data_IF_370972515573
#
_entry.id   IF_370972515573
#
_cell.length_a   1.000
_cell.length_b   1.000
_cell.length_c   1.000
_cell.angle_alpha   90.00
_cell.angle_beta   90.00
_cell.angle_gamma   90.00
#
_symmetry.space_group_name_H-M   'P 1'
#
loop_
_entity.id
_entity.type
_entity.pdbx_description
1 polymer ?
#
# COMPACT_ATOMS: atom_id res chain seq x y z
N UNK A 1 2.06 -10.53 30.56
CA UNK A 1 1.43 -10.13 29.49
C UNK A 1 2.09 -8.67 29.00
N UNK A 2 2.02 -8.19 27.72
CA UNK A 2 2.72 -6.70 27.68
C UNK A 2 1.22 -6.00 27.21
N UNK A 3 0.98 -4.90 28.02
CA UNK A 3 -0.36 -3.77 27.71
C UNK A 3 0.75 -2.85 26.43
N UNK A 4 -0.12 -2.73 25.85
CA UNK A 4 0.28 -1.33 24.76
C UNK A 4 -0.74 -0.37 25.20
N UNK A 5 0.17 1.05 25.55
CA UNK A 5 -0.78 2.16 26.06
C UNK A 5 -1.25 3.02 24.84
N UNK A 6 -1.63 2.27 23.88
CA UNK A 6 -2.47 3.08 22.70
C UNK A 6 -3.77 3.87 22.68
N UNK A 7 -4.78 3.68 23.42
CA UNK A 7 -5.76 4.27 23.85
C UNK A 7 -5.83 5.09 25.20
N UNK A 8 -6.16 6.55 24.79
CA UNK A 8 -6.20 7.17 26.12
C UNK A 8 -7.38 6.95 26.52
N UNK A 9 -8.45 6.17 26.38
CA UNK A 9 -9.13 5.83 27.28
C UNK A 9 -9.53 5.22 28.44
N UNK A 10 -8.13 4.40 28.49
CA UNK A 10 -7.23 3.65 29.72
C UNK A 10 -6.51 4.39 30.01
N UNK A 11 -6.81 6.14 30.33
CA UNK A 11 -6.10 6.58 30.69
C UNK A 11 -7.37 7.79 31.52
N UNK A 12 -7.87 7.53 32.82
CA UNK A 12 -8.95 8.27 33.95
C UNK A 12 -8.32 9.73 33.21
N UNK A 13 -9.32 11.00 32.22
CA UNK A 13 -8.87 12.06 31.97
C UNK A 13 -8.83 12.89 32.94
N UNK A 14 -9.06 12.82 34.52
CA UNK A 14 -9.61 13.43 35.84
C UNK A 14 -8.44 13.37 36.42
N UNK A 15 -7.53 12.05 36.62
CA UNK A 15 -6.34 11.80 36.89
C UNK A 15 -5.14 11.90 36.66
N UNK A 16 -5.27 13.09 35.08
CA UNK A 16 -4.05 13.14 33.88
C UNK A 16 -4.23 14.49 34.17
N UNK A 17 -3.44 15.04 34.59
CA UNK A 17 -2.56 16.49 34.99
C UNK A 17 -1.32 16.22 34.35
N UNK A 18 -1.23 16.98 33.14
CA UNK A 18 0.16 17.09 32.74
C UNK A 18 0.82 15.89 31.87
N UNK A 19 -0.08 14.92 31.50
CA UNK A 19 0.51 14.09 31.04
C UNK A 19 -0.31 13.47 29.13
N UNK A 20 0.32 13.14 28.47
CA UNK A 20 0.29 12.65 26.89
C UNK A 20 0.63 11.74 26.70
N UNK A 21 0.13 11.11 25.60
CA UNK A 21 0.74 9.63 24.73
C UNK A 21 1.44 10.37 23.79
N UNK A 22 3.00 9.99 23.86
CA UNK A 22 3.91 10.76 22.75
C UNK A 22 4.40 9.61 22.21
N UNK A 23 4.17 9.92 20.60
CA UNK A 23 4.94 8.51 19.99
C UNK A 23 6.19 9.19 19.49
N UNK A 24 7.07 8.61 19.73
CA UNK A 24 8.67 8.47 19.76
C UNK A 24 8.90 7.87 18.30
N UNK A 25 9.62 8.57 16.88
CA UNK A 25 9.92 8.32 15.62
C UNK A 25 11.14 6.97 15.89
N UNK A 26 10.77 6.15 15.24
CA UNK A 26 12.21 5.22 14.85
C UNK A 26 13.50 6.20 14.36
N UNK A 27 14.55 5.63 14.68
CA UNK A 27 15.71 5.68 13.96
C UNK A 27 15.78 5.58 12.68
N UNK A 28 15.54 6.08 11.97
CA UNK A 28 16.56 5.54 10.68
C UNK A 28 17.43 5.23 10.19
N UNK A 29 17.49 3.81 9.18
CA UNK A 29 18.71 3.24 8.93
C UNK A 29 19.39 3.95 7.91
N UNK A 30 20.39 4.67 8.34
CA UNK A 30 21.44 5.71 7.42
C UNK A 30 22.51 4.75 6.51
N UNK A 31 22.71 3.81 6.99
CA UNK A 31 23.77 2.65 6.30
C UNK A 31 23.00 2.00 5.04
N UNK A 32 22.09 1.53 5.33
CA UNK A 32 21.36 0.48 4.17
C UNK A 32 20.40 1.55 3.08
N UNK A 33 19.70 2.29 3.62
CA UNK A 33 18.78 3.49 2.99
C UNK A 33 19.26 4.31 1.71
N UNK A 34 18.89 4.54 0.95
CA UNK A 34 17.63 3.55 0.18
C UNK A 34 17.54 2.17 -0.26
N UNK A 35 17.02 1.48 0.27
CA UNK A 35 17.14 0.28 -0.13
C UNK A 35 16.45 -0.66 -1.36
N UNK A 36 16.12 0.93 -2.12
CA UNK A 36 15.08 0.09 -3.79
C UNK A 36 15.52 1.75 -4.06
N UNK A 37 16.05 1.44 -5.11
CA UNK A 37 16.50 2.17 -6.50
C UNK A 37 15.86 2.52 -7.99
N UNK A 38 15.71 3.19 -8.23
CA UNK A 38 15.35 3.15 -9.95
C UNK A 38 16.40 2.55 -10.74
N UNK A 39 16.81 1.66 -11.04
CA UNK A 39 18.07 0.80 -11.79
C UNK A 39 18.03 0.42 -12.86
N UNK A 40 16.32 0.09 -13.43
CA UNK A 40 16.06 -0.75 -14.54
C UNK A 40 15.24 0.26 -15.62
N UNK A 41 15.45 -0.20 -17.05
CA UNK A 41 15.46 0.64 -18.22
C UNK A 41 13.58 1.06 -18.06
N UNK A 42 12.90 0.49 -17.92
CA UNK A 42 11.55 0.16 -17.37
C UNK A 42 11.40 0.88 -16.27
N UNK A 43 11.94 1.10 -14.95
CA UNK A 43 11.85 1.92 -14.13
C UNK A 43 11.68 3.89 -14.56
N UNK A 44 10.82 4.24 -15.25
CA UNK A 44 10.84 5.28 -15.54
C UNK A 44 10.06 6.23 -14.61
N UNK A 45 9.78 6.32 -13.54
CA UNK A 45 9.79 6.50 -12.28
C UNK A 45 9.07 5.54 -10.81
N UNK A 46 9.62 5.62 -10.02
CA UNK A 46 8.98 5.23 -8.93
C UNK A 46 8.32 6.11 -7.89
N UNK A 47 7.40 6.36 -8.11
CA UNK A 47 6.54 6.92 -8.07
C UNK A 47 5.17 6.57 -6.75
N UNK A 48 5.00 6.73 -5.55
CA UNK A 48 3.72 5.93 -4.86
C UNK A 48 4.12 4.62 -4.84
N UNK A 49 5.28 3.96 -4.68
CA UNK A 49 5.57 2.60 -5.15
C UNK A 49 4.68 1.54 -4.33
N UNK A 50 4.07 2.16 -3.06
CA UNK A 50 3.46 1.08 -2.72
C UNK A 50 3.43 -0.29 -2.11
N UNK A 51 5.31 -0.50 -1.81
CA UNK A 51 5.97 -1.46 -1.73
C UNK A 51 4.98 -2.78 -0.60
N UNK A 52 4.66 -3.65 -1.18
CA UNK A 52 4.28 -5.08 -0.71
C UNK A 52 5.16 -6.02 -0.42
N UNK A 53 5.70 -6.13 1.20
CA UNK A 53 6.71 -6.87 1.50
C UNK A 53 6.47 -8.34 1.90
N UNK A 54 6.60 -9.68 1.70
CA UNK A 54 6.29 -10.80 2.00
C UNK A 54 7.57 -11.41 2.61
N UNK A 55 7.52 -12.33 3.46
CA UNK A 55 8.54 -13.40 4.31
C UNK A 55 8.31 -14.49 3.51
N UNK A 56 8.55 -15.50 2.91
CA UNK A 56 8.30 -16.74 2.77
C UNK A 56 9.12 -17.67 3.36
N UNK A 57 8.55 -18.02 4.19
CA UNK A 57 9.08 -18.85 5.02
C UNK A 57 9.72 -20.48 4.61
N UNK A 58 8.87 -21.24 3.89
CA UNK A 58 9.28 -22.37 3.07
C UNK A 58 10.98 -21.79 2.39
N UNK A 59 10.88 -21.12 1.60
CA UNK A 59 12.28 -20.53 0.29
C UNK A 59 13.10 -19.87 1.16
N UNK A 60 12.35 -18.99 2.23
CA UNK A 60 13.34 -18.10 2.73
C UNK A 60 13.87 -17.32 2.57
N UNK A 61 12.39 -16.30 1.36
CA UNK A 61 12.94 -15.23 0.72
C UNK A 61 11.84 -14.31 1.14
N UNK A 62 12.56 -12.74 1.36
CA UNK A 62 11.88 -11.68 1.32
C UNK A 62 11.50 -11.39 -0.21
N UNK A 63 9.55 -11.17 -0.65
CA UNK A 63 9.65 -10.94 -1.77
C UNK A 63 8.59 -9.36 -1.88
N UNK A 64 8.97 -8.79 -2.93
CA UNK A 64 8.22 -7.01 -2.84
C UNK A 64 7.66 -6.94 -4.08
N UNK A 65 6.40 -6.45 -4.23
CA UNK A 65 5.59 -6.46 -5.04
C UNK A 65 5.29 -4.64 -5.02
N UNK A 66 5.94 -4.11 -5.87
CA UNK A 66 6.28 -2.44 -6.04
C UNK A 66 4.94 -1.98 -7.40
N UNK A 67 4.63 -0.65 -7.20
CA UNK A 67 3.81 0.13 -8.36
C UNK A 67 5.35 1.07 -9.34
N UNK A 68 4.85 1.26 -10.03
CA UNK A 68 6.00 1.98 -11.11
C UNK A 68 5.08 2.35 -12.00
N UNK A 69 6.14 3.54 -12.54
CA UNK A 69 5.50 4.02 -14.36
C UNK A 69 6.78 3.29 -14.97
N UNK A 70 5.90 2.76 -16.25
CA UNK A 70 7.03 2.33 -16.85
C UNK A 70 6.64 3.12 -18.23
N UNK A 71 5.87 3.73 -18.49
CA UNK A 71 5.65 4.91 -19.13
C UNK A 71 5.07 6.07 -19.22
N UNK A 72 5.88 7.16 -18.88
CA UNK A 72 5.24 8.72 -18.31
C UNK A 72 7.03 9.72 -19.15
N UNK A 73 5.98 10.40 -20.54
CA UNK A 73 6.78 11.32 -21.09
C UNK A 73 7.06 12.62 -20.50
N UNK A 74 6.21 12.95 -19.36
CA UNK A 74 6.75 13.90 -18.41
C UNK A 74 8.17 13.70 -17.71
N UNK A 75 8.42 12.40 -17.07
CA UNK A 75 9.64 12.36 -16.37
C UNK A 75 10.67 11.62 -17.14
N UNK A 76 9.95 10.55 -17.80
CA UNK A 76 11.72 10.36 -18.80
C UNK A 76 13.02 10.72 -18.75
N UNK A 77 13.67 10.48 -18.39
CA UNK A 77 15.50 10.81 -18.49
C UNK A 77 15.29 12.46 -18.10
N UNK A 78 14.28 12.49 -16.63
CA UNK A 78 14.87 13.22 -15.76
C UNK A 78 15.21 13.00 -14.79
N UNK A 79 16.30 13.44 -13.76
CA UNK A 79 16.92 13.50 -12.85
C UNK A 79 15.80 13.82 -11.37
N UNK A 80 15.82 13.28 -10.26
CA UNK A 80 14.87 13.60 -9.00
C UNK A 80 15.10 15.00 -8.91
N UNK A 81 16.05 15.52 -9.26
CA UNK A 81 16.21 17.32 -8.84
C UNK A 81 15.39 17.52 -9.48
N UNK A 82 15.34 17.49 -10.56
CA UNK A 82 14.71 18.13 -11.60
C UNK A 82 12.96 17.99 -12.10
N UNK A 83 12.62 17.03 -11.02
CA UNK A 83 11.35 16.68 -10.85
C UNK A 83 10.94 17.56 -9.53
N UNK A 84 11.63 17.12 -8.67
CA UNK A 84 11.67 18.35 -6.96
C UNK A 84 11.52 19.63 -7.35
N UNK A 85 12.20 20.39 -8.85
CA UNK A 85 11.98 21.13 -8.58
C UNK A 85 11.02 22.21 -9.68
N UNK A 86 9.75 21.40 -10.07
CA UNK A 86 8.63 21.83 -11.08
C UNK A 86 7.49 20.58 -10.46
N UNK A 87 6.17 21.42 -11.12
CA UNK A 87 4.89 21.09 -10.92
C UNK A 87 4.71 19.98 -11.47
N UNK A 88 4.20 18.40 -10.86
CA UNK A 88 3.87 17.02 -11.50
C UNK A 88 2.65 17.50 -12.29
N UNK A 89 2.28 17.21 -13.74
CA UNK A 89 0.86 17.67 -14.08
C UNK A 89 0.55 16.11 -14.72
N UNK A 90 0.04 14.95 -14.07
CA UNK A 90 0.10 14.10 -14.39
C UNK A 90 -0.81 14.32 -15.81
N UNK A 91 -0.26 13.03 -16.95
CA UNK A 91 -0.73 13.08 -18.56
C UNK A 91 -1.32 11.73 -18.12
N UNK A 92 -2.65 11.65 -18.75
CA UNK A 92 -3.90 10.80 -19.01
C UNK A 92 -2.97 9.19 -19.46
N UNK A 93 -1.96 9.43 -20.57
CA UNK A 93 -1.41 8.51 -21.35
C UNK A 93 -0.06 7.56 -20.62
N UNK A 94 -0.17 8.17 -19.21
CA UNK A 94 0.79 7.44 -18.36
C UNK A 94 0.58 6.08 -17.63
N UNK A 95 1.62 5.40 -18.55
CA UNK A 95 1.44 2.99 -18.01
C UNK A 95 2.02 2.97 -16.60
N UNK A 96 1.00 3.04 -15.20
CA UNK A 96 1.35 2.35 -14.31
C UNK A 96 1.31 0.78 -14.50
N UNK A 97 2.64 0.20 -13.46
CA UNK A 97 2.49 -1.35 -14.06
C UNK A 97 3.13 -1.65 -12.47
N UNK A 98 2.54 -2.97 -12.48
CA UNK A 98 3.28 -4.22 -11.47
C UNK A 98 4.48 -4.65 -11.19
N UNK A 99 5.88 -4.26 -10.42
CA UNK A 99 7.27 -5.35 -10.82
C UNK A 99 7.50 -5.72 -9.62
N UNK A 100 8.26 -7.27 -9.75
CA UNK A 100 8.50 -7.80 -8.97
C UNK A 100 10.14 -7.56 -8.21
N UNK A 101 10.63 -7.74 -6.69
CA UNK A 101 11.42 -7.65 -6.58
C UNK A 101 12.35 -9.19 -5.55
N UNK A 102 12.91 -9.55 -4.91
CA UNK A 102 13.21 -10.80 -4.11
C UNK A 102 14.48 -10.42 -3.78
N UNK A 103 14.35 -10.59 -2.21
CA UNK A 103 15.79 -10.62 -1.23
C UNK A 103 15.97 -11.68 -0.72
N UNK A 104 16.97 -12.26 0.36
CA UNK A 104 17.41 -13.21 1.01
C UNK A 104 17.39 -12.78 2.67
N UNK A 105 18.12 -11.29 2.34
CA UNK A 105 18.65 -10.83 3.46
C UNK A 105 17.44 -9.66 3.90
N UNK A 106 16.38 -9.15 3.27
CA UNK A 106 15.77 -7.73 3.26
C UNK A 106 16.37 -6.40 2.67
N UNK A 107 17.71 -6.96 2.71
CA UNK A 107 18.68 -5.44 2.28
C UNK A 107 18.68 -5.59 0.88
N UNK A 108 19.81 -6.52 0.21
CA UNK A 108 20.03 -6.45 -0.29
C UNK A 108 19.10 -7.44 -1.71
N UNK A 109 18.34 -6.72 -2.49
CA UNK A 109 17.49 -6.57 -3.63
C UNK A 109 17.52 -7.19 -4.89
N UNK A 110 17.20 -7.88 -5.63
CA UNK A 110 17.47 -8.56 -6.75
C UNK A 110 16.01 -8.42 -7.48
N UNK A 111 16.01 -7.72 -8.86
CA UNK A 111 15.42 -7.70 -9.99
C UNK A 111 15.07 -8.73 -10.97
N UNK A 112 14.88 -10.05 -10.68
CA UNK A 112 15.01 -11.35 -11.84
C UNK A 112 14.03 -10.91 -13.23
N UNK A 113 14.67 -11.40 -14.35
CA UNK A 113 14.00 -11.35 -15.64
C UNK A 113 13.02 -12.17 -15.31
N UNK A 114 12.01 -12.17 -15.49
CA UNK A 114 10.56 -12.74 -15.13
C UNK A 114 9.84 -13.35 -16.52
N UNK A 115 10.50 -12.76 -18.00
CA UNK A 115 9.77 -12.86 -19.35
C UNK A 115 8.71 -13.26 -19.08
N UNK A 116 7.90 -12.49 -19.15
CA UNK A 116 6.65 -12.32 -18.97
C UNK A 116 5.53 -10.74 -19.71
N UNK A 117 5.73 -10.11 -19.46
CA UNK A 117 5.50 -8.73 -20.08
C UNK A 117 6.39 -8.54 -20.99
N UNK A 118 6.35 -7.84 -22.16
CA UNK A 118 6.66 -7.30 -23.20
C UNK A 118 7.00 -5.66 -22.96
N UNK A 119 7.88 -5.42 -22.52
CA UNK A 119 8.26 -3.96 -22.89
C UNK A 119 8.81 -3.31 -23.53
N UNK A 120 8.58 -2.28 -24.70
CA UNK A 120 9.03 -1.82 -25.95
C UNK A 120 10.37 -2.89 -26.18
N UNK A 121 9.54 -3.94 -26.63
CA UNK A 121 10.43 -5.37 -27.72
C UNK A 121 10.87 -5.83 -26.47
N UNK A 122 10.85 -5.68 -25.60
CA UNK A 122 12.24 -6.67 -24.20
C UNK A 122 11.36 -7.20 -23.57
N UNK A 123 11.69 -8.55 -23.05
CA UNK A 123 10.83 -9.35 -21.89
C UNK A 123 11.51 -9.56 -20.99
N UNK A 124 12.79 -9.27 -20.81
CA UNK A 124 14.01 -9.29 -19.73
C UNK A 124 13.84 -8.35 -19.03
N UNK A 125 12.69 -8.44 -18.21
CA UNK A 125 12.20 -7.82 -16.77
C UNK A 125 11.77 -8.34 -15.90
N UNK A 126 11.41 -7.34 -14.95
CA UNK A 126 10.53 -7.91 -13.68
C UNK A 126 9.21 -7.68 -13.16
N UNK A 127 8.36 -7.08 -14.69
CA UNK A 127 7.31 -6.52 -14.79
C UNK A 127 6.41 -7.75 -14.83
N UNK A 128 5.41 -7.67 -13.96
CA UNK A 128 4.14 -8.70 -13.62
C UNK A 128 3.22 -8.23 -13.97
N UNK A 129 2.67 -6.72 -14.28
CA UNK A 129 1.50 -6.51 -15.03
C UNK A 129 1.75 -4.88 -15.61
N UNK A 130 1.17 -4.67 -16.40
CA UNK A 130 0.75 -3.75 -17.16
C UNK A 130 -0.44 -2.99 -16.56
N UNK A 131 -0.73 -1.83 -16.52
CA UNK A 131 -1.65 -0.78 -16.26
C UNK A 131 -2.88 -1.37 -14.69
N UNK A 132 -1.47 -1.98 -13.75
CA UNK A 132 -1.80 -1.99 -12.71
C UNK A 132 -1.30 -1.22 -11.62
N UNK A 133 -1.89 -1.03 -10.61
CA UNK A 133 -1.76 0.25 -9.24
C UNK A 133 -2.43 -0.49 -8.17
N UNK A 134 -1.52 0.32 -6.94
CA UNK A 134 -1.87 0.08 -5.41
C UNK A 134 -1.93 -1.12 -4.95
N UNK A 135 -1.51 -2.27 -5.81
CA UNK A 135 -1.27 -3.83 -5.13
C UNK A 135 -0.94 -4.07 -4.28
N UNK A 136 -2.02 -5.12 -3.34
CA UNK A 136 -1.73 -5.84 -2.48
C UNK A 136 -1.85 -7.12 -2.43
N UNK A 137 -0.77 -7.66 -1.97
CA UNK A 137 -0.91 -9.52 -2.13
C UNK A 137 -0.44 -10.06 -0.54
N UNK A 138 -0.81 -11.14 -0.45
CA UNK A 138 -1.01 -12.11 0.71
C UNK A 138 -0.50 -13.81 0.20
N UNK A 139 0.13 -14.04 1.30
CA UNK A 139 0.57 -15.64 1.11
C UNK A 139 -0.37 -16.30 2.47
N UNK A 140 -1.54 -16.99 1.44
CA UNK A 140 -2.54 -18.00 1.98
C UNK A 140 -1.99 -18.92 2.26
N UNK A 141 -2.30 -19.77 3.73
CA UNK A 141 -2.07 -21.10 4.20
C UNK A 141 -3.10 -21.46 4.33
N UNK A 142 -4.96 -20.74 4.12
CA UNK A 142 -6.07 -21.62 4.59
C UNK A 142 -6.84 -22.37 3.08
N UNK A 143 -6.35 -21.56 2.01
CA UNK A 143 -6.84 -22.35 0.50
C UNK A 143 -6.00 -23.40 0.31
N UNK A 144 -6.75 -24.94 0.18
CA UNK A 144 -6.21 -25.95 0.19
C UNK A 144 -5.66 -25.85 -1.64
N UNK A 145 -6.40 -24.97 -2.53
CA UNK A 145 -5.58 -24.64 -3.81
C UNK A 145 -4.07 -24.63 -3.59
N UNK A 146 -3.00 -25.22 -4.05
CA UNK A 146 -1.88 -24.74 -3.50
C UNK A 146 -1.72 -23.79 -4.92
N UNK A 147 -1.92 -23.87 -5.92
CA UNK A 147 -2.41 -22.90 -7.10
C UNK A 147 -2.98 -21.54 -6.77
N UNK A 148 -3.50 -21.42 -5.59
CA UNK A 148 -3.80 -19.97 -4.95
C UNK A 148 -3.01 -19.64 -3.76
N UNK A 149 -1.72 -19.84 -3.61
CA UNK A 149 -0.87 -19.48 -2.26
C UNK A 149 -0.98 -18.20 -2.24
N UNK A 150 -0.48 -18.06 -3.38
CA UNK A 150 -0.43 -16.18 -3.39
C UNK A 150 -1.28 -15.14 -3.62
N UNK A 151 -1.93 -14.86 -3.48
CA UNK A 151 -3.45 -14.20 -3.35
C UNK A 151 -2.95 -12.27 -3.71
N UNK A 152 -3.50 -11.42 -5.04
CA UNK A 152 -3.35 -10.53 -4.83
C UNK A 152 -4.92 -9.83 -5.22
N UNK A 153 -5.20 -8.48 -4.74
CA UNK A 153 -5.88 -7.56 -4.83
C UNK A 153 -5.33 -6.33 -5.37
N UNK A 154 -5.39 -5.72 -6.48
CA UNK A 154 -5.16 -4.14 -7.65
C UNK A 154 -6.52 -4.15 -8.33
N UNK A 155 -6.03 -2.43 -8.10
CA UNK A 155 -6.72 -1.69 -9.05
C UNK A 155 -5.91 -1.67 -10.57
N UNK A 156 -6.71 -2.31 -11.80
CA UNK A 156 -6.66 -2.27 -12.67
C UNK A 156 -7.11 -1.48 -14.25
N UNK A 157 -6.15 -0.55 -14.74
CA UNK A 157 -6.68 0.10 -16.02
C UNK A 157 -7.17 -0.83 -17.39
N UNK A 158 -8.40 -1.08 -17.59
CA UNK A 158 -8.63 -1.83 -19.23
C UNK A 158 -8.86 -1.24 -19.67
N UNK A 159 -8.09 -1.01 -20.80
CA UNK A 159 -8.19 -0.04 -21.98
C UNK A 159 -10.08 -0.85 -22.82
N UNK A 160 -10.32 0.29 -22.70
CA UNK A 160 -11.58 0.55 -23.53
C UNK A 160 -12.73 0.32 -22.38
N UNK A 161 -12.61 -0.39 -21.23
CA UNK A 161 -13.36 -0.56 -20.07
C UNK A 161 -12.92 0.35 -19.06
N UNK A 162 -12.24 1.34 -19.04
CA UNK A 162 -12.22 1.92 -17.89
C UNK A 162 -11.28 1.35 -16.27
N UNK A 163 -11.03 2.07 -15.37
CA UNK A 163 -10.31 1.21 -14.34
C UNK A 163 -11.54 0.40 -13.31
N UNK A 164 -11.05 -0.67 -13.43
CA UNK A 164 -11.53 -2.16 -12.17
C UNK A 164 -10.92 -2.32 -11.26
N UNK A 165 -11.06 -2.81 -10.13
CA UNK A 165 -10.67 -3.49 -8.95
C UNK A 165 -10.64 -5.19 -10.29
N UNK A 166 -9.79 -5.77 -9.51
CA UNK A 166 -8.81 -7.27 -10.00
C UNK A 166 -8.55 -7.93 -8.93
N UNK A 167 -8.82 -9.07 -8.91
CA UNK A 167 -7.86 -10.35 -8.25
C UNK A 167 -6.67 -10.72 -9.42
N UNK A 168 -5.94 -11.68 -8.49
CA UNK A 168 -4.90 -12.65 -8.85
C UNK A 168 -4.67 -13.99 -8.37
N UNK A 169 -4.31 -15.01 -8.85
CA UNK A 169 -3.75 -15.93 -7.87
C UNK A 169 -2.45 -16.52 -8.55
N UNK A 170 -1.28 -16.96 -7.61
CA UNK A 170 -0.31 -17.89 -8.28
C UNK A 170 0.12 -18.36 -7.29
N UNK A 171 0.63 -19.85 -7.40
CA UNK A 171 1.37 -20.98 -6.66
C UNK A 171 2.78 -20.55 -5.63
N UNK A 172 3.60 -19.24 -7.07
CA UNK A 172 5.17 -18.99 -6.16
C UNK A 172 5.14 -17.60 -6.34
N UNK A 173 4.02 -16.90 -6.18
CA UNK A 173 4.18 -15.70 -6.01
C UNK A 173 5.12 -14.76 -7.35
N UNK A 174 5.18 -15.44 -8.71
CA UNK A 174 6.13 -15.07 -10.00
C UNK A 174 5.40 -15.16 -11.02
N UNK A 175 4.80 -16.42 -10.92
CA UNK A 175 3.77 -17.12 -12.30
C UNK A 175 1.73 -16.45 -11.69
N UNK A 176 1.72 -15.70 -12.04
CA UNK A 176 0.34 -15.31 -12.02
C UNK A 176 -0.98 -15.46 -12.86
N UNK A 177 -2.19 -15.88 -12.24
CA UNK A 177 -2.93 -16.53 -13.10
C UNK A 177 -3.55 -14.92 -14.43
N UNK A 178 -4.16 -14.66 -15.43
CA UNK A 178 -5.25 -13.46 -15.49
C UNK A 178 -5.60 -12.70 -14.49
N UNK A 179 -6.09 -11.38 -14.55
CA UNK A 179 -6.46 -10.15 -13.63
C UNK A 179 -8.23 -10.78 -13.88
N UNK A 180 -8.70 -11.29 -13.03
CA UNK A 180 -10.40 -11.53 -12.82
C UNK A 180 -10.72 -10.37 -12.17
N UNK A 181 -11.30 -9.09 -13.08
CA UNK A 181 -12.33 -8.39 -12.38
C UNK A 181 -13.47 -8.61 -11.54
N UNK A 182 -13.61 -7.90 -10.20
CA UNK A 182 -14.75 -8.10 -9.32
C UNK A 182 -16.03 -8.08 -9.98
N UNK A 183 -16.70 -8.98 -9.66
CA UNK A 183 -17.89 -9.49 -10.92
C UNK A 183 -19.31 -8.57 -10.25
N UNK A 184 -19.38 -8.02 -9.19
CA UNK A 184 -20.63 -7.14 -8.68
C UNK A 184 -20.49 -5.94 -8.47
N UNK A 185 -19.39 -5.58 -8.32
CA UNK A 185 -19.15 -3.76 -8.37
C UNK A 185 -18.08 -3.24 -8.53
N UNK A 186 -17.42 -2.41 -8.88
CA UNK A 186 -16.33 -1.68 -8.78
C UNK A 186 -16.11 -0.34 -7.94
N UNK A 187 -16.01 -0.56 -6.83
CA UNK A 187 -16.13 0.79 -5.92
C UNK A 187 -14.78 1.95 -6.87
N UNK A 188 -15.00 3.11 -6.12
CA UNK A 188 -13.95 4.30 -6.43
C UNK A 188 -12.67 3.82 -5.90
N UNK A 189 -11.85 2.45 -5.67
CA UNK A 189 -11.03 2.19 -4.87
C UNK A 189 -9.79 2.40 -5.92
N UNK A 190 -8.42 2.83 -5.19
CA UNK A 190 -7.51 3.33 -5.84
C UNK A 190 -6.20 2.52 -5.65
N UNK A 191 -5.78 3.25 -3.67
CA UNK A 191 -4.37 2.54 -3.34
C UNK A 191 -4.57 2.70 -1.90
N UNK A 192 -4.03 2.17 -1.14
CA UNK A 192 -3.17 0.89 -0.81
C UNK A 192 -4.15 -0.43 -0.39
N UNK A 193 -4.04 -0.95 -1.22
CA UNK A 193 -5.53 -2.56 -1.36
C UNK A 193 -3.75 -3.69 -0.18
N UNK A 194 -4.93 -3.91 0.64
CA UNK A 194 -4.44 -4.92 1.43
C UNK A 194 -5.16 -6.09 2.15
N UNK A 195 -4.49 -6.93 1.21
CA UNK A 195 -5.73 -7.89 1.92
C UNK A 195 -5.46 -8.94 2.94
N UNK A 196 -5.83 -9.74 3.51
CA UNK A 196 -5.48 -10.54 4.52
C UNK A 196 -6.44 -11.30 5.07
N UNK A 197 -5.84 -12.46 5.79
CA UNK A 197 -6.82 -13.54 6.29
C UNK A 197 -7.34 -12.90 7.64
N UNK A 198 -8.60 -13.01 8.16
CA UNK A 198 -8.96 -12.43 9.22
C UNK A 198 -9.83 -13.75 10.10
N UNK A 199 -8.77 -14.58 10.92
CA UNK A 199 -9.20 -16.12 11.71
C UNK A 199 -10.57 -16.07 12.95
N UNK A 200 -10.54 -14.24 13.11
CA UNK A 200 -11.88 -15.15 14.00
C UNK A 200 -12.99 -14.72 13.15
N UNK A 201 -12.97 -14.28 12.40
CA UNK A 201 -14.27 -14.23 11.38
C UNK A 201 -14.43 -15.80 9.99
N UNK A 202 -13.21 -15.82 10.08
CA UNK A 202 -13.11 -16.88 8.99
C UNK A 202 -12.80 -16.24 7.52
N UNK A 203 -12.77 -15.56 7.08
CA UNK A 203 -12.84 -15.11 5.66
C UNK A 203 -11.53 -13.89 5.52
N UNK A 204 -11.55 -13.46 3.95
CA UNK A 204 -10.35 -12.93 3.74
C UNK A 204 -11.10 -10.96 4.04
N UNK A 205 -10.04 -10.70 4.10
CA UNK A 205 -10.33 -9.44 4.52
C UNK A 205 -9.35 -8.32 3.73
N UNK A 206 -10.37 -7.19 3.16
CA UNK A 206 -9.47 -5.96 2.56
C UNK A 206 -9.32 -4.72 3.38
N UNK A 207 -8.80 -4.29 3.23
CA UNK A 207 -8.48 -2.94 3.53
C UNK A 207 -8.24 -2.38 1.93
N UNK A 208 -8.73 -0.82 1.86
CA UNK A 208 -8.67 -0.30 0.44
C UNK A 208 -9.05 1.02 0.97
N UNK A 209 -8.43 2.27 0.07
CA UNK A 209 -8.30 3.27 0.25
C UNK A 209 -9.70 3.95 -0.78
N UNK A 210 -10.49 4.42 -0.64
CA UNK A 210 -11.79 4.74 -1.60
C UNK A 210 -11.79 6.55 -1.76
N UNK A 211 -12.39 6.94 -2.47
CA UNK A 211 -12.95 8.40 -2.48
C UNK A 211 -14.63 8.38 -1.90
N UNK A 212 -14.91 8.86 -1.03
CA UNK A 212 -16.35 9.16 -1.18
C UNK A 212 -16.25 11.14 -0.49
N UNK A 213 -17.35 11.84 -1.23
CA UNK A 213 -17.35 12.68 -0.83
C UNK A 213 -16.19 13.82 -1.27
N UNK A 214 -15.64 13.75 -2.04
CA UNK A 214 -14.29 14.41 -2.07
C UNK A 214 -12.86 13.78 -1.09
N UNK A 215 -13.32 13.19 -0.20
CA UNK A 215 -12.53 13.00 1.10
C UNK A 215 -12.10 11.39 0.54
N UNK A 216 -10.54 10.99 1.06
CA UNK A 216 -10.08 10.03 1.26
C UNK A 216 -10.41 9.06 2.17
N UNK A 217 -10.56 7.88 2.31
CA UNK A 217 -10.58 7.55 3.44
C UNK A 217 -10.70 5.71 3.39
N UNK A 218 -9.94 5.08 4.50
CA UNK A 218 -9.70 3.70 4.60
C UNK A 218 -11.49 3.07 4.77
N UNK A 219 -11.65 2.19 4.15
CA UNK A 219 -12.54 1.11 3.70
C UNK A 219 -11.90 -0.14 4.08
N UNK A 220 -13.23 -1.45 4.64
CA UNK A 220 -13.26 -2.86 4.72
C UNK A 220 -14.42 -3.39 3.83
N UNK A 221 -13.67 -4.29 3.21
CA UNK A 221 -14.84 -5.23 2.58
C UNK A 221 -14.31 -6.50 2.84
N UNK A 222 -15.17 -7.68 2.66
CA UNK A 222 -15.12 -8.91 2.95
C UNK A 222 -15.14 -9.77 1.97
N UNK A 223 -14.67 -10.91 1.32
CA UNK A 223 -14.58 -12.10 0.82
C UNK A 223 -14.73 -13.61 1.45
N UNK A 224 -15.40 -14.57 0.78
CA UNK A 224 -15.00 -16.08 1.47
C UNK A 224 -14.31 -16.34 0.42
N UNK A 225 -13.98 -16.10 -0.81
CA UNK A 225 -13.02 -16.91 -1.96
C UNK A 225 -12.37 -15.93 -2.94
N UNK A 226 -12.22 -14.90 -2.36
CA UNK A 226 -11.34 -13.80 -3.25
C UNK A 226 -11.54 -13.57 -4.15
N UNK A 227 -12.92 -13.40 -4.46
CA UNK A 227 -13.34 -12.84 -5.51
C UNK A 227 -14.44 -12.10 -5.78
N UNK A 228 -15.45 -12.76 -5.02
CA UNK A 228 -16.28 -11.95 -4.17
C UNK A 228 -16.00 -11.01 -3.39
N UNK A 229 -16.40 -9.63 -3.39
CA UNK A 229 -16.16 -8.95 -2.22
C UNK A 229 -16.91 -7.94 -1.97
N UNK A 230 -17.37 -7.57 -0.85
CA UNK A 230 -18.94 -6.83 -0.29
C UNK A 230 -17.98 -5.88 -0.41
N UNK A 231 -19.52 -4.65 -0.39
CA UNK A 231 -19.13 -3.30 -1.16
C UNK A 231 -18.68 -2.81 0.68
N UNK A 232 -17.79 -1.68 0.04
CA UNK A 232 -16.57 -1.31 1.19
C UNK A 232 -17.04 -0.29 2.48
N UNK A 233 -17.22 -0.73 3.49
CA UNK A 233 -17.41 -0.02 4.53
C UNK A 233 -16.49 1.04 5.29
N UNK A 234 -16.64 1.87 6.25
CA UNK A 234 -15.59 3.11 6.20
C UNK A 234 -14.84 2.30 7.58
N UNK A 235 -13.61 2.23 7.75
CA UNK A 235 -13.36 2.02 8.83
C UNK A 235 -12.28 2.99 9.26
N UNK A 236 -11.60 3.93 8.80
CA UNK A 236 -10.82 4.97 9.55
C UNK A 236 -10.79 6.13 8.06
N UNK A 237 -11.62 7.16 8.62
CA UNK A 237 -11.23 8.64 8.32
C UNK A 237 -10.12 9.55 8.85
N UNK A 238 -9.74 10.17 8.56
CA UNK A 238 -8.79 11.33 8.50
C UNK A 238 -9.11 13.15 9.16
N UNK A 239 -8.75 13.69 9.41
CA UNK A 239 -9.01 14.64 10.03
C UNK A 239 -10.06 15.77 9.46
N UNK A 240 -10.86 15.65 8.28
CA UNK A 240 -11.08 16.06 7.85
C UNK A 240 -10.25 16.70 5.91
N UNK A 241 -10.72 17.87 5.27
CA UNK A 241 -10.43 17.63 3.74
C UNK A 241 -8.76 17.85 3.76
N UNK A 242 -8.48 18.58 4.93
CA UNK A 242 -7.20 19.14 4.96
C UNK A 242 -6.24 17.82 5.28
N UNK A 243 -6.83 16.92 6.32
CA UNK A 243 -5.59 15.75 6.28
C UNK A 243 -6.76 14.31 6.36
N UNK A 244 -6.23 14.20 5.38
CA UNK A 244 -6.69 12.55 4.52
C UNK A 244 -5.72 11.23 4.24
N UNK A 245 -6.74 10.16 5.25
CA UNK A 245 -6.10 8.87 4.82
C UNK A 245 -5.49 8.68 3.30
N UNK A 246 -4.09 8.68 2.95
CA UNK A 246 -3.77 8.42 1.71
C UNK A 246 -3.51 6.89 1.56
N UNK A 247 -3.17 6.09 2.40
CA UNK A 247 -2.63 4.59 2.54
C UNK A 247 -2.86 4.11 4.35
N UNK A 248 -3.22 3.04 4.31
CA UNK A 248 -2.94 2.28 5.46
C UNK A 248 -2.47 1.01 5.81
N UNK A 249 -0.65 0.80 5.41
CA UNK A 249 -1.00 -0.72 6.29
C UNK A 249 -1.12 -1.12 7.18
N UNK A 250 -1.35 -2.10 7.32
CA UNK A 250 -1.80 -2.66 8.45
C UNK A 250 -1.45 -4.03 9.19
N UNK A 251 -0.71 -4.34 10.01
CA UNK A 251 -0.23 -6.28 10.71
C UNK A 251 -0.96 -6.05 11.79
N UNK A 252 -1.18 -7.50 11.91
CA UNK A 252 -1.79 -8.27 13.36
C UNK A 252 -0.62 -8.15 14.34
N UNK A 253 -0.58 -7.85 15.19
CA UNK A 253 0.19 -8.39 16.45
C UNK A 253 -0.33 -7.90 17.96
N UNK A 254 0.16 -9.36 18.60
CA UNK A 254 -0.31 -8.96 20.26
C UNK A 254 -1.89 -9.07 20.46
N UNK A 255 -2.87 -9.29 19.07
CA UNK A 255 -4.23 -9.73 19.91
C UNK A 255 -4.69 -8.33 19.27
N UNK A 256 -4.36 -7.60 18.46
CA UNK A 256 -4.72 -6.29 17.86
C UNK A 256 -3.87 -5.73 16.36
N UNK A 257 -4.75 -5.16 15.43
CA UNK A 257 -4.25 -4.34 14.40
C UNK A 257 -3.73 -3.38 14.73
N UNK A 258 -2.38 -3.25 14.14
CA UNK A 258 -1.50 -1.97 14.40
C UNK A 258 -1.60 -1.35 12.58
N UNK A 259 -1.83 -0.35 12.45
CA UNK A 259 -2.37 0.65 10.84
C UNK A 259 -0.91 1.98 11.11
N UNK A 260 -0.03 2.13 10.04
CA UNK A 260 0.54 2.91 9.21
C UNK A 260 0.05 4.01 8.53
N UNK A 261 -1.01 4.55 8.99
CA UNK A 261 -1.93 5.65 8.54
C UNK A 261 -0.89 6.50 7.83
N UNK A 262 -0.82 6.65 6.44
CA UNK A 262 -0.16 7.51 5.71
C UNK A 262 -1.21 8.76 5.26
N UNK A 263 -1.17 10.29 6.02
CA UNK A 263 -1.75 11.65 6.03
C UNK A 263 -1.14 12.08 4.52
N UNK A 264 -2.17 12.83 3.70
CA UNK A 264 -2.06 13.47 3.16
C UNK A 264 -2.52 14.78 3.36
N UNK A 265 -1.43 15.98 3.70
CA UNK A 265 -2.30 17.09 3.84
C UNK A 265 -2.67 17.84 2.02
N UNK A 266 -3.98 17.90 2.23
CA UNK A 266 -4.66 18.91 1.30
C UNK A 266 -4.77 20.19 1.53
N UNK A 267 -5.67 20.99 0.90
CA UNK A 267 -6.00 22.72 0.96
C UNK A 267 -5.16 23.39 -0.11
N UNK A 268 -4.65 24.53 0.59
CA UNK A 268 -4.11 25.67 -0.09
C UNK A 268 -2.73 25.51 -0.24
N UNK A 269 -3.00 25.56 -1.70
CA UNK A 269 -1.56 24.80 -2.36
C UNK A 269 -0.09 26.08 -2.07
N UNK A 270 -0.57 27.29 -1.86
CA UNK A 270 0.78 27.89 -0.86
C UNK A 270 1.13 27.45 0.26
N UNK A 271 0.65 26.51 0.97
CA UNK A 271 0.74 25.63 2.78
C UNK A 271 2.21 25.23 2.06
N UNK A 272 3.06 25.27 3.12
CA UNK A 272 3.76 24.44 2.85
C UNK A 272 4.01 22.82 3.19
N UNK A 273 2.97 22.51 3.14
CA UNK A 273 2.36 21.41 3.87
C UNK A 273 1.65 20.45 2.90
N UNK A 274 1.41 21.35 2.09
CA UNK A 274 0.40 20.91 0.77
C UNK A 274 1.06 19.45 -0.21
N UNK A 275 0.62 18.61 -0.31
CA UNK A 275 0.51 17.51 -1.22
C UNK A 275 1.66 16.67 -0.50
N UNK A 276 1.73 16.63 0.61
CA UNK A 276 2.82 16.06 1.51
C UNK A 276 2.05 14.90 2.21
N UNK A 277 2.84 13.97 2.98
CA UNK A 277 2.65 12.91 3.52
C UNK A 277 3.58 12.55 4.84
N UNK A 278 2.33 12.31 5.49
CA UNK A 278 3.04 11.64 7.25
C UNK A 278 2.42 10.73 7.34
N UNK A 279 3.25 9.96 8.52
CA UNK A 279 2.55 8.57 8.64
C UNK A 279 2.69 8.67 9.67
N UNK A 280 0.96 8.37 10.63
CA UNK A 280 1.21 8.24 11.84
C UNK A 280 0.51 7.09 12.52
N UNK A 281 0.46 6.64 13.72
CA UNK A 281 0.07 5.04 14.19
C UNK A 281 -1.11 5.24 14.36
N UNK A 282 -1.46 3.64 13.71
CA UNK A 282 -3.30 3.47 14.60
C UNK A 282 -3.72 2.21 15.06
N UNK A 283 -4.54 1.84 15.53
CA UNK A 283 -4.78 0.68 16.28
C UNK A 283 -5.98 0.41 16.18
N UNK A 284 -6.46 -1.06 16.33
CA UNK A 284 -8.15 -1.53 16.23
C UNK A 284 -7.53 -3.16 16.74
N UNK A 285 -9.19 -3.17 17.76
CA UNK A 285 -9.16 -4.44 18.42
C UNK A 285 -9.69 -5.38 17.06
N UNK A 286 -10.77 -4.66 15.91
CA UNK A 286 -11.09 -5.18 15.34
C UNK A 286 -11.06 -4.89 13.95
N UNK A 287 -10.77 -5.16 12.60
CA UNK A 287 -10.49 -4.38 11.53
C UNK A 287 -11.94 -3.32 11.35
N UNK A 288 -12.75 -3.05 11.74
CA UNK A 288 -14.26 -2.11 11.66
C UNK A 288 -13.58 -0.59 11.83
N UNK A 289 -13.10 -0.92 12.85
CA UNK A 289 -12.46 0.68 13.20
C UNK A 289 -11.34 0.89 14.21
N UNK A 290 -10.54 1.58 13.36
CA UNK A 290 -9.23 2.10 13.95
C UNK A 290 -9.32 3.29 14.43
N UNK A 291 -8.38 3.89 14.94
CA UNK A 291 -8.35 4.85 16.46
C UNK A 291 -6.73 5.23 16.00
N UNK A 292 -6.51 6.60 15.90
CA UNK A 292 -5.34 6.92 16.13
C UNK A 292 -4.80 7.32 17.40
N UNK A 293 -3.49 6.71 17.40
CA UNK A 293 -2.69 6.63 18.62
C UNK A 293 -2.56 8.42 18.95
N UNK A 294 -1.79 8.64 18.70
CA UNK A 294 -2.30 10.11 18.91
C UNK A 294 -2.03 10.83 17.36
N UNK A 295 -3.31 11.93 17.30
CA UNK A 295 -3.58 12.49 16.27
C UNK A 295 -2.93 13.82 15.75
N UNK A 296 -2.04 13.98 14.72
CA UNK A 296 -1.27 15.08 14.40
C UNK A 296 0.31 14.28 14.73
N UNK A 297 0.15 13.78 15.08
CA UNK A 297 1.91 13.28 15.68
C UNK A 297 2.70 11.93 14.59
N UNK A 298 3.68 12.15 13.84
CA UNK A 298 3.94 11.41 12.90
C UNK A 298 4.86 10.45 13.87
N UNK A 299 4.79 8.91 13.28
CA UNK A 299 5.69 7.80 14.36
C UNK A 299 6.43 7.88 12.94
N UNK A 300 6.54 7.78 11.51
CA UNK A 300 7.68 8.12 10.65
C UNK A 300 7.28 9.02 9.77
N UNK A 301 8.32 10.32 10.25
CA UNK A 301 8.10 11.64 9.91
C UNK A 301 9.59 11.71 8.63
N UNK A 302 8.37 12.47 7.88
CA UNK A 302 9.16 13.11 6.59
C UNK A 302 10.86 13.30 6.61
N UNK A 303 11.13 12.90 5.18
CA UNK A 303 12.61 12.77 5.56
C UNK A 303 13.17 14.32 4.80
N UNK A 304 14.30 14.38 4.82
CA UNK A 304 15.07 15.82 4.77
C UNK A 304 14.77 15.53 3.05
N UNK A 305 14.25 17.10 2.55
CA UNK A 305 13.94 17.40 0.97
C UNK A 305 12.74 16.40 0.51
N UNK A 306 11.86 15.81 1.72
CA UNK A 306 10.69 15.70 0.91
C UNK A 306 9.33 16.96 1.33
#
# INVERSE_FOLDING_TARGET
MKYLMLDRRFLNPQAMENACIQVTPPEKDRVHNPLFTQDQPWEIRIDNGYPNVLYDPEERIFRCYYTLFTDDLDTEGTTLAERSSRDYLPRMDRVTSLAYAESRDGIHWEKPALNRVEWRGNKMNNILFLFAHGTGVMMDSHDSDSGKRYKMVTKVDIPGKGTHMAVAFSPDGKDWSELIPWPEHNPPADSHNLPFWNEDEGCYVLLSRVWKDGIRMTTLSRSSDFIHWSEPEETLRGRGFEAQVYSMPVFYWNHMYLGLASIIHEGDRTDADFDRVDCELTWAVSPEHFDFVAPGQPVIPRGEGS
#
